data_IF_143478647551
#
_entry.id   IF_143478647551
#
_cell.length_a   1.000
_cell.length_b   1.000
_cell.length_c   1.000
_cell.angle_alpha   90.00
_cell.angle_beta   90.00
_cell.angle_gamma   90.00
#
_symmetry.space_group_name_H-M   'P 1'
#
loop_
_entity.id
_entity.type
_entity.pdbx_description
1 polymer ?
#
# COMPACT_ATOMS: atom_id res chain seq x y z
N UNK A 1 6.47 -14.29 -38.94
CA UNK A 1 6.45 -14.44 -37.21
C UNK A 1 7.23 -14.28 -36.64
N UNK A 2 8.10 -12.93 -36.04
CA UNK A 2 9.17 -12.74 -34.94
C UNK A 2 8.78 -13.14 -33.73
N UNK A 3 9.34 -14.25 -33.10
CA UNK A 3 9.43 -14.67 -31.83
C UNK A 3 9.81 -13.39 -30.80
N UNK A 4 8.59 -13.24 -30.01
CA UNK A 4 8.51 -12.43 -28.81
C UNK A 4 9.54 -13.17 -27.80
N UNK A 5 10.95 -11.71 -27.45
CA UNK A 5 11.76 -12.19 -26.74
C UNK A 5 11.10 -12.13 -25.62
N UNK A 6 11.06 -13.33 -24.60
CA UNK A 6 10.40 -13.60 -23.42
C UNK A 6 11.73 -13.43 -22.05
N UNK A 7 12.43 -12.63 -22.50
CA UNK A 7 13.41 -11.93 -21.74
C UNK A 7 13.69 -10.92 -21.25
N UNK A 8 13.17 -9.93 -21.08
CA UNK A 8 13.11 -8.58 -19.66
C UNK A 8 13.50 -9.40 -17.83
N UNK A 9 14.29 -8.33 -17.57
CA UNK A 9 14.09 -8.32 -16.21
C UNK A 9 13.26 -7.48 -15.16
N UNK A 10 12.50 -7.20 -14.36
CA UNK A 10 11.95 -6.33 -13.44
C UNK A 10 13.04 -5.35 -12.86
N UNK A 11 12.90 -4.07 -13.53
CA UNK A 11 13.61 -3.09 -12.83
C UNK A 11 15.05 -3.12 -11.97
N UNK A 12 15.70 -4.02 -11.70
CA UNK A 12 16.54 -4.61 -11.01
C UNK A 12 17.50 -5.35 -11.48
N UNK A 13 19.16 -5.01 -10.94
CA UNK A 13 20.07 -5.81 -11.67
C UNK A 13 20.17 -6.88 -10.88
N UNK A 14 20.09 -7.26 -9.66
CA UNK A 14 20.03 -8.48 -8.83
C UNK A 14 18.59 -9.51 -9.02
N UNK A 15 18.63 -10.78 -8.64
CA UNK A 15 17.18 -11.01 -7.76
C UNK A 15 16.90 -10.32 -6.31
N UNK A 16 15.82 -10.15 -6.12
CA UNK A 16 15.42 -10.33 -4.61
C UNK A 16 15.55 -11.01 -3.43
N UNK A 17 15.53 -10.86 -2.27
CA UNK A 17 16.40 -11.81 -1.01
C UNK A 17 14.58 -12.14 -0.73
N UNK A 18 15.07 -13.11 0.22
CA UNK A 18 13.81 -13.58 0.94
C UNK A 18 13.46 -12.56 1.83
N UNK A 19 13.96 -11.51 2.28
CA UNK A 19 13.45 -10.44 3.03
C UNK A 19 14.42 -9.23 2.56
N UNK A 20 13.23 -8.40 2.34
CA UNK A 20 13.25 -6.86 1.53
C UNK A 20 12.82 -6.09 2.83
N UNK A 21 14.25 -5.34 3.49
CA UNK A 21 14.20 -4.01 4.36
C UNK A 21 13.59 -3.10 3.47
N UNK A 22 12.47 -2.23 3.81
CA UNK A 22 12.09 -1.02 3.18
C UNK A 22 12.14 0.00 4.02
N UNK A 23 12.39 1.34 3.56
CA UNK A 23 12.63 2.69 4.26
C UNK A 23 11.60 3.72 3.76
N UNK A 24 10.81 4.61 3.84
CA UNK A 24 10.03 5.79 3.55
C UNK A 24 9.38 6.44 4.96
N UNK A 25 9.86 8.41 4.14
CA UNK A 25 8.93 9.01 5.14
C UNK A 25 8.98 8.55 7.12
N UNK A 26 11.10 8.29 7.29
CA UNK A 26 10.93 8.25 8.54
C UNK A 26 10.68 6.68 9.27
N UNK A 27 9.86 6.19 8.31
CA UNK A 27 9.32 4.59 8.94
C UNK A 27 10.38 3.55 8.22
N UNK A 28 10.62 2.47 9.23
CA UNK A 28 10.86 1.75 8.36
C UNK A 28 10.15 0.21 8.78
N UNK A 29 10.35 -0.71 7.87
CA UNK A 29 9.91 -2.06 7.81
C UNK A 29 10.31 -3.50 6.97
N UNK A 30 10.60 -4.58 6.98
CA UNK A 30 10.57 -5.72 6.54
C UNK A 30 9.26 -6.50 5.87
N UNK A 31 9.47 -7.03 4.52
CA UNK A 31 8.63 -7.62 3.93
C UNK A 31 9.52 -9.30 4.16
N UNK A 32 8.50 -9.88 4.54
CA UNK A 32 9.33 -11.56 4.39
C UNK A 32 8.79 -11.98 3.32
N UNK A 33 9.30 -13.14 2.58
CA UNK A 33 8.45 -13.35 1.66
C UNK A 33 8.78 -15.33 1.78
N UNK A 34 7.49 -15.57 1.70
CA UNK A 34 7.21 -17.53 2.19
C UNK A 34 7.65 -18.06 1.11
N UNK A 35 7.38 -17.37 -0.47
CA UNK A 35 8.01 -18.52 -1.61
C UNK A 35 8.90 -17.70 -2.11
N UNK A 36 10.31 -17.19 -2.00
CA UNK A 36 11.30 -17.29 -2.94
C UNK A 36 11.82 -18.29 -3.76
N UNK A 37 11.24 -18.81 -4.55
CA UNK A 37 11.60 -19.60 -5.96
C UNK A 37 11.82 -19.06 -7.21
N UNK A 38 10.63 -18.39 -7.65
CA UNK A 38 10.76 -17.34 -8.55
C UNK A 38 10.19 -16.31 -8.96
N UNK A 39 10.63 -15.27 -8.02
CA UNK A 39 10.00 -14.04 -8.79
C UNK A 39 10.60 -13.79 -10.76
N UNK A 40 9.56 -13.54 -11.34
CA UNK A 40 9.84 -14.23 -12.75
C UNK A 40 10.52 -13.17 -13.33
N UNK A 41 11.76 -13.98 -13.89
CA UNK A 41 13.05 -13.44 -14.36
C UNK A 41 13.18 -12.44 -15.66
N UNK A 42 11.62 -11.36 -15.53
CA UNK A 42 10.60 -10.89 -16.67
C UNK A 42 10.20 -10.16 -17.06
N UNK A 43 11.09 -8.92 -16.71
CA UNK A 43 10.05 -6.95 -16.98
C UNK A 43 11.60 -5.98 -17.15
N UNK A 44 12.66 -6.17 -18.04
CA UNK A 44 13.74 -4.91 -18.17
C UNK A 44 13.98 -4.58 -16.88
N UNK A 45 15.85 -4.09 -16.99
CA UNK A 45 16.46 -3.50 -15.74
C UNK A 45 16.40 -2.05 -15.66
N UNK A 46 16.37 -1.27 -14.90
CA UNK A 46 16.48 0.53 -14.98
C UNK A 46 17.94 1.00 -14.99
N UNK A 47 18.93 0.98 -15.71
CA UNK A 47 20.15 1.19 -16.02
C UNK A 47 19.99 3.15 -15.75
N UNK A 48 19.63 3.64 -15.99
CA UNK A 48 19.53 5.04 -15.68
C UNK A 48 18.31 5.28 -15.55
N UNK A 49 17.61 6.07 -14.65
CA UNK A 49 16.47 6.84 -14.71
C UNK A 49 16.53 8.41 -15.37
N UNK A 50 15.49 8.91 -16.23
CA UNK A 50 16.10 10.03 -16.59
C UNK A 50 15.96 11.18 -15.66
N UNK A 51 16.61 12.26 -16.29
CA UNK A 51 17.08 13.15 -14.86
C UNK A 51 15.88 14.57 -14.54
N UNK A 52 14.65 14.57 -15.89
CA UNK A 52 13.17 14.71 -14.67
C UNK A 52 12.31 14.23 -13.76
N UNK A 53 13.18 12.58 -13.70
CA UNK A 53 12.18 12.41 -12.32
C UNK A 53 13.02 11.78 -11.32
N UNK A 54 11.74 11.94 -10.46
CA UNK A 54 12.09 12.28 -8.62
C UNK A 54 12.42 10.82 -8.21
N UNK A 55 13.51 10.55 -8.07
CA UNK A 55 13.98 9.31 -7.25
C UNK A 55 13.44 9.14 -5.60
N UNK A 56 12.96 8.40 -5.54
CA UNK A 56 13.57 7.74 -3.37
C UNK A 56 13.71 6.97 -3.69
N UNK A 57 14.85 6.44 -3.00
CA UNK A 57 15.62 5.32 -2.69
C UNK A 57 14.62 4.50 -1.61
N UNK A 58 14.19 3.45 -1.42
CA UNK A 58 13.54 2.22 -0.43
C UNK A 58 14.39 1.97 0.31
N UNK A 59 15.41 1.59 0.05
CA UNK A 59 16.39 0.22 0.43
C UNK A 59 17.66 1.07 -0.10
N UNK A 60 18.74 0.16 0.76
CA UNK A 60 20.25 0.42 0.49
C UNK A 60 21.36 -0.14 -1.01
N UNK A 61 20.19 -0.48 -1.47
CA UNK A 61 20.58 -1.64 -3.07
C UNK A 61 20.53 -0.74 -3.91
N UNK A 62 19.30 -1.04 -4.64
CA UNK A 62 18.71 -0.30 -6.07
C UNK A 62 17.12 -0.21 -6.25
N UNK A 63 16.67 -0.35 -4.87
CA UNK A 63 14.84 -0.70 -4.77
C UNK A 63 14.59 0.86 -4.43
N UNK A 64 13.57 1.63 -5.81
CA UNK A 64 13.47 2.50 -6.01
C UNK A 64 11.99 2.88 -6.23
N UNK A 65 11.01 3.79 -5.26
CA UNK A 65 10.04 4.36 -5.92
C UNK A 65 10.51 5.65 -6.95
N UNK A 66 9.55 5.75 -7.97
CA UNK A 66 10.30 6.66 -8.73
C UNK A 66 9.13 7.67 -9.50
N UNK A 67 8.80 8.99 -9.01
CA UNK A 67 7.85 9.89 -9.95
C UNK A 67 8.31 10.41 -10.58
N UNK A 68 7.56 10.70 -11.97
CA UNK A 68 7.45 11.12 -13.22
C UNK A 68 6.19 11.93 -13.62
N UNK A 69 6.08 13.50 -13.53
CA UNK A 69 4.85 14.63 -14.26
C UNK A 69 5.08 14.38 -16.02
N UNK A 70 3.84 13.59 -16.28
CA UNK A 70 3.89 13.59 -17.71
C UNK A 70 2.30 14.30 -18.17
N UNK A 71 2.49 15.82 -18.75
CA UNK A 71 1.58 16.59 -19.10
C UNK A 71 0.45 17.15 -17.72
N UNK A 72 -0.31 16.73 -17.48
CA UNK A 72 -0.99 16.82 -16.45
C UNK A 72 -0.74 15.82 -15.05
N UNK A 73 -0.82 14.69 -15.63
CA UNK A 73 -0.55 13.51 -14.69
C UNK A 73 0.44 13.23 -13.82
N UNK A 74 0.67 12.35 -13.17
CA UNK A 74 1.82 11.83 -12.41
C UNK A 74 1.79 9.96 -12.39
N UNK A 75 3.20 9.77 -12.77
CA UNK A 75 3.45 8.44 -12.76
C UNK A 75 4.32 7.99 -11.80
N UNK A 76 3.81 7.24 -11.13
CA UNK A 76 4.53 6.34 -9.90
C UNK A 76 4.95 5.12 -10.32
N UNK A 77 6.32 4.52 -10.04
CA UNK A 77 7.16 3.37 -10.40
C UNK A 77 7.76 3.01 -9.54
N UNK A 78 7.34 1.75 -8.70
CA UNK A 78 8.55 1.02 -7.84
C UNK A 78 9.05 -0.30 -9.05
N UNK A 79 10.38 0.26 -9.19
CA UNK A 79 11.52 -0.74 -9.37
C UNK A 79 11.31 -2.20 -9.08
N UNK A 80 10.48 -2.87 -8.58
CA UNK A 80 10.58 -4.17 -7.98
C UNK A 80 8.83 -4.55 -7.87
N UNK A 81 8.39 -5.83 -8.12
CA UNK A 81 6.82 -6.04 -8.25
C UNK A 81 6.49 -5.95 -6.79
N UNK A 82 6.52 -5.05 -6.20
CA UNK A 82 5.85 -5.04 -4.77
C UNK A 82 4.18 -5.71 -4.80
N UNK A 83 3.25 -4.98 -5.64
CA UNK A 83 2.28 -6.16 -4.84
C UNK A 83 1.92 -7.51 -5.47
N UNK A 84 3.56 -7.85 -6.72
CA UNK A 84 2.99 -9.59 -6.32
C UNK A 84 3.42 -10.44 -5.19
N UNK A 85 4.33 -9.35 -4.17
CA UNK A 85 5.18 -9.89 -3.26
C UNK A 85 4.29 -9.75 -2.04
N UNK A 86 3.34 -8.66 -1.96
CA UNK A 86 2.09 -8.56 -0.83
C UNK A 86 1.08 -9.39 -1.24
N UNK A 87 0.94 -10.06 -2.77
CA UNK A 87 0.10 -11.06 -2.54
C UNK A 87 0.42 -12.34 -2.43
N UNK A 88 1.40 -12.62 -2.79
CA UNK A 88 2.29 -14.24 -2.18
C UNK A 88 2.48 -14.47 -0.94
N UNK A 89 2.81 -13.23 0.00
CA UNK A 89 3.53 -13.94 1.14
C UNK A 89 2.23 -13.35 2.25
N UNK A 90 2.05 -14.62 2.96
CA UNK A 90 0.99 -14.83 3.72
C UNK A 90 0.70 -14.21 5.31
N UNK A 91 2.38 -13.80 5.92
CA UNK A 91 2.52 -12.77 6.88
C UNK A 91 2.46 -11.77 6.78
N UNK A 92 2.25 -11.21 5.34
CA UNK A 92 2.63 -9.23 5.31
C UNK A 92 1.87 -8.30 5.84
N UNK A 93 -0.05 -8.91 6.15
CA UNK A 93 -0.58 -7.93 6.77
C UNK A 93 -0.20 -7.34 8.26
N UNK A 94 0.44 -8.25 9.41
CA UNK A 94 1.01 -7.69 10.50
C UNK A 94 2.20 -7.12 10.45
N UNK A 95 3.26 -6.90 9.39
CA UNK A 95 4.55 -6.17 9.44
C UNK A 95 4.70 -5.16 8.61
N UNK A 96 3.89 -5.42 7.66
CA UNK A 96 4.04 -4.65 6.24
C UNK A 96 3.62 -3.63 6.58
N UNK A 97 4.32 -1.93 5.97
CA UNK A 97 3.54 -0.65 5.75
C UNK A 97 3.83 -0.07 4.50
N UNK A 98 3.79 -0.77 3.72
CA UNK A 98 3.63 -0.57 2.03
C UNK A 98 2.22 0.29 1.88
N UNK A 99 1.20 0.11 2.64
CA UNK A 99 0.61 1.11 2.64
C UNK A 99 0.72 3.02 3.23
N UNK A 100 1.84 3.21 3.25
CA UNK A 100 2.24 4.42 3.38
C UNK A 100 2.81 4.70 1.70
N UNK A 101 3.20 4.39 0.56
CA UNK A 101 3.09 4.31 -0.72
C UNK A 101 1.76 4.97 -1.26
N UNK A 102 0.74 3.94 -1.21
CA UNK A 102 -0.61 3.99 -1.34
C UNK A 102 -0.80 5.68 -0.66
N UNK A 103 -0.97 5.78 1.03
CA UNK A 103 -1.17 6.82 1.11
C UNK A 103 -0.39 8.12 0.65
N UNK A 104 1.07 7.97 0.31
CA UNK A 104 1.68 9.05 -0.44
C UNK A 104 0.94 9.40 -1.63
N UNK A 105 0.68 8.26 -2.44
CA UNK A 105 0.38 8.83 -4.04
C UNK A 105 -1.11 9.41 -3.56
N UNK A 106 -2.38 8.87 -2.90
CA UNK A 106 -3.59 9.70 -2.95
C UNK A 106 -3.71 10.79 -2.07
N UNK A 107 -2.75 11.46 -1.26
CA UNK A 107 -2.06 12.61 -0.67
C UNK A 107 -1.58 13.48 -2.45
N UNK A 108 -0.82 12.91 -3.15
CA UNK A 108 -0.65 13.71 -4.17
C UNK A 108 -1.82 13.42 -5.48
N UNK A 109 -2.60 13.02 -5.41
CA UNK A 109 -4.20 12.95 -6.17
C UNK A 109 -5.09 13.06 -5.79
N UNK A 110 -5.26 13.90 -4.78
CA UNK A 110 -6.42 14.63 -4.02
C UNK A 110 -7.51 13.04 -3.79
N UNK A 111 -6.95 12.13 -3.30
CA UNK A 111 -7.91 10.82 -3.44
C UNK A 111 -8.58 10.41 -1.76
N UNK A 112 -9.56 10.91 -1.66
CA UNK A 112 -10.05 10.30 -0.06
C UNK A 112 -9.79 9.43 0.54
N UNK A 113 -9.30 9.19 1.61
CA UNK A 113 -8.29 8.17 2.22
C UNK A 113 -9.01 7.89 3.32
N UNK A 114 -9.74 6.55 3.75
CA UNK A 114 -9.99 6.10 4.69
C UNK A 114 -9.61 5.23 5.33
N UNK A 115 -9.29 5.40 7.09
CA UNK A 115 -8.08 4.62 7.54
C UNK A 115 -8.89 4.68 9.28
N UNK A 116 -8.12 3.54 9.96
CA UNK A 116 -8.17 3.71 11.03
C UNK A 116 -6.49 3.82 12.17
N UNK A 117 -6.56 3.92 13.49
CA UNK A 117 -5.38 3.69 14.15
C UNK A 117 -5.14 2.24 14.55
N UNK A 118 -5.65 1.44 13.68
CA UNK A 118 -4.95 0.14 13.57
C UNK A 118 -5.06 -0.68 12.52
N UNK A 119 -3.96 -1.12 11.92
CA UNK A 119 -3.82 -1.20 10.51
C UNK A 119 -4.59 -2.79 10.12
N UNK A 120 -4.66 -3.45 11.81
CA UNK A 120 -5.61 -4.62 11.62
C UNK A 120 -6.99 -4.59 11.50
N UNK A 121 -7.42 -3.56 11.12
CA UNK A 121 -8.88 -3.16 11.26
C UNK A 121 -9.06 -2.27 9.94
N UNK A 122 -9.61 -2.83 8.52
CA UNK A 122 -9.79 -2.04 7.66
C UNK A 122 -11.22 -1.17 7.94
N UNK A 123 -11.67 -0.25 7.21
CA UNK A 123 -12.89 0.87 7.06
C UNK A 123 -12.98 1.52 5.74
N UNK A 124 -14.17 1.38 5.08
CA UNK A 124 -14.77 1.83 4.10
C UNK A 124 -15.93 2.38 4.50
N UNK A 125 -15.97 3.66 3.84
CA UNK A 125 -17.01 4.53 4.15
C UNK A 125 -17.83 4.27 2.90
N UNK A 126 -19.17 3.87 3.11
CA UNK A 126 -19.72 3.84 2.25
C UNK A 126 -21.11 5.30 2.42
N UNK A 127 -22.08 4.87 0.88
CA UNK A 127 -22.25 6.60 0.83
C UNK A 127 -23.77 6.59 0.87
N UNK A 128 -24.25 6.93 1.92
CA UNK A 128 -25.50 7.00 2.06
C UNK A 128 -26.13 8.25 0.92
N UNK A 129 -27.52 7.64 0.33
CA UNK A 129 -28.19 8.52 -0.32
C UNK A 129 -28.63 9.66 0.51
N UNK A 130 -28.69 10.92 -0.25
CA UNK A 130 -29.03 12.20 0.10
C UNK A 130 -29.11 12.46 1.59
N UNK A 131 -28.19 11.80 2.36
CA UNK A 131 -27.86 11.85 4.12
C UNK A 131 -26.55 12.79 4.18
N UNK A 132 -26.46 13.77 5.01
CA UNK A 132 -25.06 13.93 5.39
C UNK A 132 -24.48 12.80 6.57
N UNK A 133 -25.14 12.34 7.29
CA UNK A 133 -24.63 11.40 8.10
C UNK A 133 -23.59 10.28 6.88
N UNK A 134 -22.83 10.18 7.77
CA UNK A 134 -21.40 9.56 6.97
C UNK A 134 -21.53 7.67 8.04
N UNK A 135 -21.68 6.84 6.97
CA UNK A 135 -21.74 5.41 6.73
C UNK A 135 -19.89 4.83 6.64
N UNK A 136 -19.76 3.93 7.59
CA UNK A 136 -18.68 3.36 7.87
C UNK A 136 -18.85 1.56 8.27
N UNK A 137 -18.64 0.68 6.82
CA UNK A 137 -18.01 -0.11 7.07
C UNK A 137 -16.80 -0.36 7.91
N UNK A 138 -16.40 -1.27 8.89
CA UNK A 138 -15.04 -1.45 9.79
C UNK A 138 -15.10 -3.20 9.77
N UNK A 139 -13.92 -3.74 8.92
CA UNK A 139 -13.81 -5.16 9.37
C UNK A 139 -12.46 -5.14 9.79
N UNK A 140 -12.78 -6.26 11.35
CA UNK A 140 -11.46 -7.11 11.91
C UNK A 140 -10.70 -7.45 10.70
N UNK A 141 -9.33 -7.54 10.25
CA UNK A 141 -9.12 -8.49 9.61
C UNK A 141 -7.85 -9.48 9.99
N UNK A 142 -7.44 -9.41 11.41
CA UNK A 142 -6.86 -10.00 12.75
C UNK A 142 -7.85 -11.73 13.09
N UNK A 143 -6.91 -12.33 13.54
CA UNK A 143 -7.18 -13.39 14.08
C UNK A 143 -7.61 -13.54 15.74
N UNK A 144 -7.30 -12.62 16.00
CA UNK A 144 -7.30 -11.69 17.33
C UNK A 144 -8.33 -11.12 17.48
N UNK A 145 -9.05 -10.40 18.96
CA UNK A 145 -9.42 -9.40 18.98
C UNK A 145 -8.87 -8.00 18.76
N UNK A 146 -9.66 -6.63 18.34
CA UNK A 146 -8.93 -5.45 17.68
C UNK A 146 -9.80 -4.71 18.07
N UNK A 147 -9.10 -2.99 18.66
CA UNK A 147 -9.57 -2.19 18.86
C UNK A 147 -8.97 -1.08 17.75
N UNK A 148 -10.28 -0.33 18.11
CA UNK A 148 -9.88 1.39 17.26
C UNK A 148 -10.61 2.65 18.03
N UNK A 149 -9.78 3.49 18.12
CA UNK A 149 -10.38 4.80 18.75
C UNK A 149 -10.25 5.76 17.83
N UNK A 150 -9.86 5.53 16.76
CA UNK A 150 -9.98 6.84 15.76
C UNK A 150 -9.99 6.12 14.21
N UNK A 151 -10.92 6.40 13.74
CA UNK A 151 -11.34 6.28 11.81
C UNK A 151 -10.63 8.44 11.18
N UNK A 152 -9.90 8.03 10.37
CA UNK A 152 -9.37 8.82 9.56
C UNK A 152 -10.27 9.15 8.21
N UNK A 153 -10.91 10.21 8.37
CA UNK A 153 -12.07 10.63 6.95
C UNK A 153 -11.41 11.46 6.46
N UNK A 154 -10.05 11.76 5.68
CA UNK A 154 -9.87 12.88 5.15
C UNK A 154 -9.30 13.59 5.74
N UNK A 155 -10.41 14.78 6.05
CA UNK A 155 -10.17 15.92 6.48
C UNK A 155 -10.52 16.09 7.72
N UNK A 156 -11.09 15.03 8.75
CA UNK A 156 -11.37 14.96 9.42
C UNK A 156 -11.35 13.63 10.43
N UNK A 157 -10.59 13.90 11.94
CA UNK A 157 -10.43 12.49 13.12
C UNK A 157 -11.90 12.39 13.64
N UNK A 158 -12.39 11.45 13.64
CA UNK A 158 -13.10 10.74 14.45
C UNK A 158 -12.86 10.09 15.07
N UNK A 159 -13.22 10.34 16.81
CA UNK A 159 -13.00 9.05 17.97
C UNK A 159 -14.23 8.80 18.30
N UNK A 160 -13.87 7.59 18.47
CA UNK A 160 -14.72 6.23 18.62
C UNK A 160 -14.03 5.84 20.04
N UNK A 161 -14.80 4.49 20.08
CA UNK A 161 -14.13 3.41 21.05
C UNK A 161 -14.70 2.13 20.91
N UNK A 162 -13.99 1.28 19.24
CA UNK A 162 -14.89 -0.05 18.57
C UNK A 162 -13.94 -1.10 19.22
N UNK A 163 -14.48 -2.21 19.73
CA UNK A 163 -13.72 -3.44 19.66
C UNK A 163 -14.28 -4.08 18.85
N UNK A 164 -13.61 -5.39 18.20
CA UNK A 164 -13.90 -6.26 17.05
C UNK A 164 -13.68 -7.47 17.63
N UNK A 165 -14.49 -8.27 17.56
CA UNK A 165 -14.14 -9.69 17.61
C UNK A 165 -13.30 -10.20 16.52
N UNK A 166 -12.71 -11.60 16.20
CA UNK A 166 -11.83 -11.95 15.38
C UNK A 166 -12.60 -11.80 14.26
N UNK A 167 -11.94 -11.55 12.81
CA UNK A 167 -12.85 -11.46 11.53
C UNK A 167 -14.08 -10.65 11.51
N UNK A 168 -14.67 -10.20 12.53
CA UNK A 168 -15.81 -9.30 12.81
C UNK A 168 -16.19 -8.44 11.69
N UNK A 169 -17.17 -8.17 10.97
CA UNK A 169 -17.85 -7.00 10.09
C UNK A 169 -18.57 -6.04 11.38
N UNK A 170 -18.77 -4.43 11.12
CA UNK A 170 -19.53 -3.82 12.03
C UNK A 170 -20.06 -2.64 11.08
N UNK A 171 -21.03 -2.34 11.06
CA UNK A 171 -21.34 -1.09 10.06
C UNK A 171 -22.17 -0.20 11.17
N UNK A 172 -21.84 1.14 11.09
CA UNK A 172 -21.21 2.49 12.44
C UNK A 172 -21.87 3.50 11.42
N UNK A 173 -23.00 4.07 11.77
CA UNK A 173 -23.63 5.38 11.55
C UNK A 173 -23.00 6.56 12.04
N UNK A 174 -22.26 7.66 11.67
CA UNK A 174 -21.87 8.67 12.63
C UNK A 174 -22.99 9.58 11.61
N UNK A 175 -23.72 10.27 13.17
CA UNK A 175 -24.28 11.50 12.40
C UNK A 175 -23.91 12.95 12.44
N UNK A 176 -24.46 13.60 11.28
CA UNK A 176 -24.38 14.76 11.38
C UNK A 176 -24.58 15.41 12.57
N UNK A 177 -23.49 16.53 13.22
CA UNK A 177 -23.76 17.68 13.94
C UNK A 177 -24.32 18.51 12.84
#
# INVERSE_FOLDING_TARGET
>A
MTSCQFNLKYGLNSALNESISLSFENNSWVIKTDHCGIWEKSYAPLSKCPNNVKVQNLDKRELRLIENTIGKGKVFFCNFPIEHILSTSESVNFTDKSHLFYRYIAKQTSINLYHTDNDAVRVKKLRLPLSSDKLYLIQNISWDEQKIKHIFDNDQTIKTNITLTPKQYLVVLIKAT
#
